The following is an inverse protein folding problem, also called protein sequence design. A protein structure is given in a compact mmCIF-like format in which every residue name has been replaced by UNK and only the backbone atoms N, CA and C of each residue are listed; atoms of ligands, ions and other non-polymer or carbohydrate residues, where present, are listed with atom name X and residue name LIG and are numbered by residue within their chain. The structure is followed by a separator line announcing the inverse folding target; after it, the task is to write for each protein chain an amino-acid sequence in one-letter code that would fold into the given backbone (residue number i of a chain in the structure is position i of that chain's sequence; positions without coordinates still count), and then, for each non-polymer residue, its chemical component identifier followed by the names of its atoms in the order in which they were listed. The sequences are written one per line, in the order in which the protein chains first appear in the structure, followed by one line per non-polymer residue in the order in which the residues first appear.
data_IF_969449821192
#
_entry.id   IF_969449821192
#
_cell.length_a   1.000
_cell.length_b   1.000
_cell.length_c   1.000
_cell.angle_alpha   90.00
_cell.angle_beta   90.00
_cell.angle_gamma   90.00
#
_symmetry.space_group_name_H-M   'P 1'
#
loop_
_entity.id
_entity.type
_entity.pdbx_description
1 polymer ?
#
# COMPACT_ATOMS: atom_id res chain seq x y z
N UNK A 1 -2.65 -21.97 -3.63
CA UNK A 1 -1.78 -22.04 -2.85
C UNK A 1 -2.40 -22.87 -1.34
N UNK A 2 -1.80 -23.54 -0.77
CA UNK A 2 -2.12 -24.49 0.62
C UNK A 2 -2.58 -22.65 1.32
N UNK A 3 -3.63 -23.33 2.01
CA UNK A 3 -4.64 -22.14 2.42
C UNK A 3 -3.89 -22.13 3.65
N UNK A 4 -2.93 -23.03 4.87
CA UNK A 4 -1.98 -22.98 5.58
C UNK A 4 -1.09 -21.99 5.47
N UNK A 5 -0.87 -21.92 4.04
CA UNK A 5 0.49 -21.37 3.97
C UNK A 5 0.26 -19.39 3.40
N UNK A 6 -0.94 -19.62 3.85
CA UNK A 6 -1.71 -17.91 3.26
C UNK A 6 -1.05 -16.66 4.34
N UNK A 7 -0.62 -15.87 4.20
CA UNK A 7 -0.52 -14.61 5.25
C UNK A 7 -1.20 -14.79 5.70
N UNK A 8 -1.08 -13.94 7.27
CA UNK A 8 -2.21 -14.11 8.31
C UNK A 8 -2.78 -12.69 8.33
N UNK A 9 -2.53 -11.88 7.51
CA UNK A 9 -3.28 -10.50 7.50
C UNK A 9 -4.61 -10.68 6.95
N UNK A 10 -4.99 -11.90 5.64
CA UNK A 10 -6.05 -12.54 5.00
C UNK A 10 -7.23 -12.73 5.56
N UNK A 11 -8.30 -12.25 5.83
CA UNK A 11 -9.19 -12.47 6.23
C UNK A 11 -10.06 -13.59 6.20
N UNK A 12 -9.67 -14.63 6.35
CA UNK A 12 -9.71 -16.12 5.60
C UNK A 12 -10.08 -16.97 7.09
N UNK A 13 -10.93 -17.85 7.46
CA UNK A 13 -10.67 -19.24 7.93
C UNK A 13 -9.75 -20.34 7.23
N UNK A 14 -8.75 -19.75 8.08
CA UNK A 14 -7.88 -21.43 7.44
C UNK A 14 -8.45 -22.44 7.44
N UNK A 15 -8.82 -23.45 8.36
CA UNK A 15 -9.78 -24.61 8.01
C UNK A 15 -10.88 -24.98 7.42
N UNK A 16 -11.48 -23.73 6.45
CA UNK A 16 -12.62 -23.83 5.78
C UNK A 16 -12.30 -25.05 4.62
N UNK A 17 -11.06 -25.18 4.02
CA UNK A 17 -10.71 -25.65 2.73
C UNK A 17 -9.15 -25.99 2.35
N UNK A 18 -9.05 -26.70 1.60
CA UNK A 18 -7.57 -27.15 1.36
C UNK A 18 -6.33 -26.03 0.84
N UNK A 19 -7.23 -25.19 0.02
CA UNK A 19 -6.53 -24.12 -0.95
C UNK A 19 -7.45 -22.96 -1.16
N UNK A 20 -6.69 -21.73 -1.31
CA UNK A 20 -7.14 -20.40 -1.45
C UNK A 20 -6.34 -20.05 -3.00
N UNK A 21 -7.13 -18.89 -3.43
CA UNK A 21 -6.47 -18.38 -4.37
C UNK A 21 -5.18 -17.32 -4.27
N UNK A 22 -4.08 -17.47 -5.06
CA UNK A 22 -2.67 -17.43 -4.78
C UNK A 22 -2.97 -15.73 -5.81
N UNK A 23 -2.34 -14.77 -4.93
CA UNK A 23 -1.69 -13.38 -5.59
C UNK A 23 -1.17 -13.93 -7.23
N UNK A 24 -1.01 -13.51 -7.96
CA UNK A 24 -0.60 -13.49 -8.97
C UNK A 24 0.14 -12.37 -9.00
N UNK A 25 1.80 -12.48 -9.69
CA UNK A 25 2.85 -11.27 -9.61
C UNK A 25 1.74 -9.82 -10.09
N UNK A 26 2.56 -8.87 -9.79
CA UNK A 26 2.18 -7.87 -9.84
C UNK A 26 2.52 -6.66 -9.32
N UNK A 27 1.90 -5.27 -9.27
CA UNK A 27 2.53 -4.38 -8.27
C UNK A 27 3.13 -4.64 -6.93
N UNK A 28 2.51 -5.50 -6.06
CA UNK A 28 2.88 -6.06 -4.80
C UNK A 28 3.22 -7.59 -4.70
N UNK A 29 4.11 -7.25 -3.92
CA UNK A 29 4.75 -9.21 -3.31
C UNK A 29 3.43 -9.96 -2.88
N UNK A 30 3.20 -11.42 -2.82
CA UNK A 30 2.59 -12.06 -2.20
C UNK A 30 2.56 -11.76 -0.76
N UNK A 31 3.40 -11.23 0.30
CA UNK A 31 3.58 -11.33 1.48
C UNK A 31 2.91 -9.64 1.94
N UNK A 32 2.84 -9.01 1.27
CA UNK A 32 2.39 -8.10 1.50
C UNK A 32 1.12 -7.09 0.89
N UNK A 33 0.57 -8.11 0.07
CA UNK A 33 -0.68 -8.04 -0.61
C UNK A 33 -1.87 -8.95 -0.62
N UNK A 34 -2.73 -8.44 -0.92
CA UNK A 34 -4.06 -9.50 -0.70
C UNK A 34 -5.00 -9.51 -2.25
N UNK A 35 -4.93 -10.97 -2.95
CA UNK A 35 -6.02 -10.88 -4.24
C UNK A 35 -7.01 -10.24 -4.00
N UNK A 36 -7.76 -9.66 -4.80
CA UNK A 36 -9.46 -9.21 -5.16
C UNK A 36 -10.37 -10.01 -5.33
N UNK A 37 -10.09 -11.69 -5.31
CA UNK A 37 -10.80 -12.14 -5.38
C UNK A 37 -11.45 -12.14 -3.45
N UNK A 38 -10.19 -12.24 -2.57
CA UNK A 38 -10.78 -12.43 -1.28
C UNK A 38 -11.06 -10.70 -0.30
N UNK A 39 -10.84 -9.89 -1.18
CA UNK A 39 -11.26 -8.74 -1.15
C UNK A 39 -13.33 -8.85 -0.95
N UNK A 40 -13.24 -8.98 -2.18
CA UNK A 40 -14.70 -9.22 -2.62
C UNK A 40 -15.63 -10.21 -1.95
N UNK A 41 -15.39 -11.63 -1.24
CA UNK A 41 -15.69 -12.52 -0.74
C UNK A 41 -15.29 -12.53 0.63
N UNK A 42 -14.20 -11.98 1.30
CA UNK A 42 -14.24 -12.45 2.47
C UNK A 42 -14.29 -10.95 3.32
N UNK A 43 -13.78 -10.25 2.78
CA UNK A 43 -13.96 -8.57 3.49
C UNK A 43 -15.24 -7.90 3.26
N UNK A 44 -15.63 -7.75 1.57
CA UNK A 44 -16.95 -7.17 1.58
C UNK A 44 -17.46 -7.82 1.59
N UNK A 45 -18.24 -8.91 1.52
CA UNK A 45 -19.20 -9.93 1.15
C UNK A 45 -20.17 -9.93 -0.19
N UNK A 46 -19.37 -9.52 -1.04
CA UNK A 46 -20.27 -9.28 -2.51
C UNK A 46 -20.27 -10.59 -2.92
N UNK A 47 -19.28 -11.32 -2.82
CA UNK A 47 -19.39 -12.45 -3.52
C UNK A 47 -19.42 -13.71 -2.79
N UNK A 48 -20.36 -14.97 -2.58
CA UNK A 48 -19.58 -15.91 -1.59
C UNK A 48 -19.34 -17.03 -2.86
N UNK A 49 -19.44 -17.00 -3.79
CA UNK A 49 -18.28 -17.60 -4.68
C UNK A 49 -17.30 -17.19 -5.70
N UNK A 50 -16.72 -17.82 -6.17
CA UNK A 50 -15.15 -17.18 -7.40
C UNK A 50 -15.99 -17.56 -8.43
N UNK A 51 -16.98 -17.92 -9.30
CA UNK A 51 -18.21 -17.11 -10.50
C UNK A 51 -18.25 -15.89 -10.29
N UNK A 52 -18.92 -15.98 -8.77
CA UNK A 52 -20.11 -14.36 -9.03
C UNK A 52 -19.08 -13.36 -9.19
N UNK A 53 -17.32 -13.62 -8.06
CA UNK A 53 -16.43 -12.67 -8.33
C UNK A 53 -16.34 -12.60 -9.92
N UNK A 54 -16.10 -13.49 -10.49
CA UNK A 54 -15.73 -13.39 -11.92
C UNK A 54 -16.49 -12.44 -12.55
N UNK A 55 -17.76 -12.54 -12.47
CA UNK A 55 -18.72 -12.18 -13.02
C UNK A 55 -19.13 -10.67 -12.57
N UNK A 56 -18.41 -10.29 -11.62
CA UNK A 56 -18.51 -8.57 -10.74
C UNK A 56 -17.58 -8.14 -11.49
N UNK A 57 -16.13 -8.62 -12.05
CA UNK A 57 -15.00 -8.37 -12.46
C UNK A 57 -15.08 -8.10 -13.63
N UNK A 58 -16.40 -9.02 -14.57
CA UNK A 58 -16.40 -8.93 -16.18
C UNK A 58 -17.53 -7.33 -15.98
N UNK A 59 -18.14 -7.39 -15.27
CA UNK A 59 -18.91 -5.95 -15.61
C UNK A 59 -18.22 -4.66 -15.61
N UNK A 60 -17.51 -4.70 -15.18
CA UNK A 60 -15.80 -3.89 -15.14
C UNK A 60 -15.92 -2.07 -14.49
N UNK A 61 -17.04 -2.64 -13.32
CA UNK A 61 -17.26 -1.91 -12.49
C UNK A 61 -16.55 -1.68 -11.05
N UNK A 62 -15.12 -2.69 -11.27
CA UNK A 62 -14.53 -2.15 -10.15
C UNK A 62 -13.19 -1.61 -10.84
N UNK A 63 -12.16 -0.83 -10.08
CA UNK A 63 -10.96 -0.11 -10.55
C UNK A 63 -10.22 -0.11 -9.61
N UNK A 64 -9.19 -0.91 -9.72
CA UNK A 64 -8.50 -0.59 -8.79
C UNK A 64 -7.10 0.74 -9.36
N UNK A 65 -7.00 1.29 -8.71
CA UNK A 65 -6.28 2.91 -8.86
C UNK A 65 -6.62 3.46 -10.13
N UNK A 66 -7.50 3.67 -9.96
CA UNK A 66 -8.55 4.50 -11.66
C UNK A 66 -8.53 3.44 -12.86
N UNK A 67 -7.99 2.00 -12.97
CA UNK A 67 -7.80 0.96 -14.15
C UNK A 67 -9.15 -0.06 -13.46
N UNK A 68 -9.46 -0.22 -14.05
CA UNK A 68 -10.32 -1.38 -14.43
C UNK A 68 -9.71 -2.45 -14.19
N UNK A 69 -10.01 -3.30 -13.56
CA UNK A 69 -9.26 -4.69 -13.40
C UNK A 69 -10.17 -6.04 -13.42
N UNK A 70 -10.23 -7.06 -14.75
CA UNK A 70 -11.00 -8.28 -14.64
C UNK A 70 -10.53 -9.05 -14.05
N UNK A 71 -9.23 -9.32 -13.51
CA UNK A 71 -8.53 -10.12 -12.79
C UNK A 71 -8.60 -10.30 -11.09
N UNK A 72 -9.06 -12.05 -11.20
CA UNK A 72 -9.77 -11.78 -9.55
C UNK A 72 -8.62 -12.03 -8.89
N UNK A 73 -7.67 -12.61 -9.13
CA UNK A 73 -6.29 -12.64 -8.08
C UNK A 73 -5.12 -11.47 -8.26
N UNK A 74 -5.66 -10.55 -8.64
CA UNK A 74 -4.94 -9.17 -8.69
C UNK A 74 -4.04 -9.20 -7.69
N UNK A 75 -2.91 -8.67 -7.23
CA UNK A 75 -2.59 -8.26 -5.87
C UNK A 75 -2.79 -6.58 -5.48
N UNK A 76 -3.78 -6.46 -4.71
CA UNK A 76 -3.95 -5.44 -4.14
C UNK A 76 -2.84 -5.24 -2.58
N UNK A 77 -1.95 -3.78 -2.61
CA UNK A 77 -1.44 -3.85 -1.79
C UNK A 77 -1.42 -2.89 -0.75
N UNK A 78 -0.44 -1.81 0.21
CA UNK A 78 -0.96 -1.01 0.88
C UNK A 78 -0.85 0.65 0.29
N UNK A 79 -1.47 1.37 0.85
CA UNK A 79 -2.30 2.75 -0.17
C UNK A 79 -2.86 2.39 -1.74
N UNK A 80 -3.42 1.19 -1.63
CA UNK A 80 -4.12 1.22 -3.10
C UNK A 80 -5.63 1.61 -2.94
N UNK A 81 -6.11 2.35 -3.94
CA UNK A 81 -7.56 3.01 -3.88
C UNK A 81 -8.74 1.96 -4.50
N UNK A 82 -9.59 1.48 -5.01
CA UNK A 82 -10.34 0.73 -5.05
C UNK A 82 -11.83 1.46 -4.75
N UNK A 83 -11.85 1.75 -6.59
CA UNK A 83 -13.11 2.12 -6.46
C UNK A 83 -14.15 1.18 -6.94
N UNK A 84 -15.64 1.02 -6.51
CA UNK A 84 -16.67 -0.14 -6.62
C UNK A 84 -17.72 1.06 -7.27
N UNK A 85 -18.14 1.00 -8.14
CA UNK A 85 -18.85 2.68 -8.93
C UNK A 85 -18.86 3.97 -8.53
N UNK A 86 -19.22 4.06 -7.37
CA UNK A 86 -19.31 5.50 -6.99
C UNK A 86 -18.40 5.69 -5.25
N UNK A 87 -18.45 4.43 -4.45
CA UNK A 87 -17.71 4.69 -3.51
C UNK A 87 -16.12 3.90 -4.12
N UNK A 88 -15.14 4.80 -3.09
CA UNK A 88 -14.12 4.52 -3.32
C UNK A 88 -13.28 3.97 -1.59
N UNK A 89 -12.79 3.25 -1.83
CA UNK A 89 -12.29 2.62 -0.48
C UNK A 89 -10.84 2.44 -0.46
N UNK A 90 -9.89 2.90 0.03
CA UNK A 90 -8.04 2.92 0.35
C UNK A 90 -8.12 1.67 1.07
N UNK A 91 -6.93 0.76 0.95
CA UNK A 91 -6.39 -0.22 1.48
C UNK A 91 -5.33 0.14 2.90
N UNK A 92 -5.62 -0.08 3.94
CA UNK A 92 -4.79 0.35 4.98
C UNK A 92 -4.24 -1.06 5.64
N UNK A 93 -2.88 -0.79 6.09
CA UNK A 93 -2.33 -2.09 7.39
C UNK A 93 -3.12 -1.78 8.53
N UNK A 94 -4.09 -2.54 9.28
CA UNK A 94 -4.07 -2.60 10.76
C UNK A 94 -3.39 -3.34 11.45
N UNK A 95 -2.98 -3.88 12.56
CA UNK A 95 -1.64 -4.41 13.22
C UNK A 95 -1.72 -6.13 12.80
N UNK A 96 -2.93 -6.68 12.24
CA UNK A 96 -2.87 -8.20 11.55
C UNK A 96 -3.88 -8.27 10.38
N UNK A 97 -4.35 -7.05 9.78
CA UNK A 97 -5.33 -7.24 8.78
C UNK A 97 -4.83 -5.99 7.95
N UNK A 98 -5.20 -6.06 6.42
CA UNK A 98 -5.60 -5.27 5.39
C UNK A 98 -7.33 -5.33 5.69
N UNK A 99 -6.97 -3.63 5.89
CA UNK A 99 -8.80 -3.24 6.13
C UNK A 99 -8.85 -2.04 4.91
N UNK A 100 -10.31 -2.05 4.94
CA UNK A 100 -10.65 -1.11 3.34
C UNK A 100 -10.95 0.16 4.36
N UNK A 101 -11.11 1.86 4.16
CA UNK A 101 -11.27 2.57 4.85
C UNK A 101 -11.94 3.04 3.67
N UNK A 102 -13.03 3.59 3.75
CA UNK A 102 -14.26 4.38 2.69
C UNK A 102 -13.49 5.85 2.83
N UNK A 103 -13.40 6.29 1.60
CA UNK A 103 -12.84 7.33 1.17
C UNK A 103 -13.64 8.51 0.18
N UNK A 104 -13.37 9.81 0.23
CA UNK A 104 -14.32 10.96 -0.88
C UNK A 104 -13.36 10.98 -2.01
N UNK A 105 -12.03 10.82 -1.98
CA UNK A 105 -11.08 11.03 -2.59
C UNK A 105 -10.51 10.01 -3.11
N UNK A 106 -10.17 9.91 -4.46
CA UNK A 106 -9.41 9.22 -5.06
C UNK A 106 -8.01 9.30 -5.00
N UNK A 107 -7.32 10.12 -4.82
CA UNK A 107 -5.97 10.53 -4.45
C UNK A 107 -5.28 9.35 -4.03
N UNK A 108 -4.20 8.83 -4.22
CA UNK A 108 -3.24 7.48 -4.72
C UNK A 108 -2.13 8.36 -3.80
N UNK A 109 -1.69 7.44 -2.75
CA UNK A 109 -0.45 7.74 -2.18
C UNK A 109 0.58 6.42 -2.41
N UNK A 110 1.91 7.40 -2.85
CA UNK A 110 2.69 6.21 -3.38
C UNK A 110 4.31 6.74 -2.79
N UNK A 111 4.81 5.63 -2.25
CA UNK A 111 6.27 5.63 -1.97
C UNK A 111 7.51 5.85 -2.95
N UNK A 112 8.49 6.68 -3.23
CA UNK A 112 9.25 6.54 -4.08
C UNK A 112 10.66 5.54 -3.24
N UNK A 113 10.52 4.23 -4.18
CA UNK A 113 11.30 3.17 -3.88
C UNK A 113 12.78 3.75 -4.47
N UNK A 114 13.00 3.84 -5.49
CA UNK A 114 14.00 4.53 -6.51
C UNK A 114 13.78 5.11 -7.31
N UNK A 115 15.13 6.23 -7.74
CA UNK A 115 15.23 6.89 -8.37
C UNK A 115 16.09 6.49 -9.70
N UNK A 116 15.76 6.32 -10.92
CA UNK A 116 17.21 6.12 -11.94
C UNK A 116 17.29 7.79 -12.71
N UNK A 117 18.60 8.07 -13.30
CA UNK A 117 18.57 8.96 -13.74
C UNK A 117 19.09 8.45 -15.06
N UNK A 118 17.70 8.61 -16.46
CA UNK A 118 17.68 8.10 -17.93
C UNK A 118 18.83 9.37 -19.03
N UNK A 119 18.63 10.56 -18.35
CA UNK A 119 19.65 11.32 -19.22
C UNK A 119 19.89 12.72 -18.60
N UNK A 120 20.00 14.20 -19.53
CA UNK A 120 19.74 15.22 -19.23
C UNK A 120 18.55 15.82 -19.00
N UNK A 121 18.42 16.34 -17.63
CA UNK A 121 16.72 16.52 -17.07
C UNK A 121 15.87 15.50 -17.19
N UNK A 122 16.31 13.93 -17.14
CA UNK A 122 15.08 13.20 -17.15
C UNK A 122 15.34 12.07 -16.04
N UNK A 123 14.47 12.02 -15.12
CA UNK A 123 14.58 11.37 -14.18
C UNK A 123 13.42 9.86 -13.81
N UNK A 124 13.18 9.15 -13.76
CA UNK A 124 12.32 7.65 -13.71
C UNK A 124 12.33 7.96 -12.20
N UNK A 125 11.29 7.76 -11.56
CA UNK A 125 10.29 7.73 -10.03
C UNK A 125 10.83 6.40 -10.33
N UNK A 126 10.65 5.49 -9.41
CA UNK A 126 10.26 3.77 -9.13
C UNK A 126 9.35 3.99 -8.24
N UNK A 127 8.06 3.33 -7.84
CA UNK A 127 6.86 3.64 -7.13
C UNK A 127 6.88 2.17 -6.60
N UNK A 128 6.17 2.40 -5.62
CA UNK A 128 6.37 1.07 -4.68
C UNK A 128 5.01 0.57 -4.66
N UNK A 129 4.26 0.45 -5.92
CA UNK A 129 3.15 -0.29 -6.36
C UNK A 129 3.05 -0.60 -8.12
N UNK A 130 5.31 -0.18 -8.11
CA UNK A 130 5.55 -1.25 -9.18
C UNK A 130 5.24 0.28 -10.54
N UNK A 131 4.56 0.84 -10.59
CA UNK A 131 4.31 2.10 -11.28
C UNK A 131 5.66 3.05 -11.94
N UNK A 132 5.34 3.71 -12.86
CA UNK A 132 6.91 4.61 -12.97
C UNK A 132 6.54 6.24 -13.58
N UNK A 133 7.33 7.05 -12.94
CA UNK A 133 6.78 8.28 -13.27
C UNK A 133 7.94 9.16 -14.03
N UNK A 134 8.12 9.48 -14.94
CA UNK A 134 9.13 10.46 -15.27
C UNK A 134 8.62 11.88 -15.00
N UNK A 135 10.05 12.16 -14.60
CA UNK A 135 9.94 13.77 -14.24
C UNK A 135 11.11 14.69 -14.56
N UNK A 136 11.41 15.87 -15.44
CA UNK A 136 12.62 16.33 -15.84
C UNK A 136 12.90 17.24 -14.29
N UNK A 137 12.49 17.35 -12.70
CA UNK A 137 12.85 18.21 -12.42
C UNK A 137 13.71 17.26 -11.19
N UNK A 138 14.71 17.24 -10.57
CA UNK A 138 15.23 16.53 -9.54
C UNK A 138 14.81 16.80 -8.00
N UNK A 139 13.50 17.36 -7.85
CA UNK A 139 12.87 17.90 -6.60
C UNK A 139 12.23 16.24 -5.43
N UNK A 140 12.82 15.16 -5.75
CA UNK A 140 12.03 14.01 -5.37
C UNK A 140 12.97 13.06 -4.74
N UNK A 141 13.33 12.56 -3.45
CA UNK A 141 14.22 12.10 -3.45
C UNK A 141 13.42 11.11 -2.59
N UNK A 142 14.45 9.66 -2.68
CA UNK A 142 14.05 8.44 -2.48
C UNK A 142 13.81 8.54 -0.72
N UNK A 143 12.17 7.71 -0.74
CA UNK A 143 11.78 7.39 0.69
C UNK A 143 10.43 8.64 0.73
N UNK A 144 10.67 9.45 0.16
CA UNK A 144 9.35 10.22 0.10
C UNK A 144 8.16 10.17 -0.37
N UNK A 145 7.21 10.34 0.07
CA UNK A 145 5.57 10.01 -0.70
C UNK A 145 5.36 11.11 -1.02
N UNK A 146 4.64 10.96 -2.42
CA UNK A 146 3.87 11.60 -3.51
C UNK A 146 2.75 11.31 -2.88
N UNK A 147 1.49 12.37 -4.01
CA UNK A 147 0.23 11.70 -3.74
C UNK A 147 0.21 12.00 -5.57
N UNK A 148 -1.05 10.97 -6.25
CA UNK A 148 -0.92 11.25 -7.86
C UNK A 148 -2.41 11.22 -7.68
N UNK A 149 -2.61 12.43 -8.38
CA UNK A 149 -4.26 12.12 -8.86
C UNK A 149 -3.91 12.26 -10.45
N UNK A 150 -4.96 10.84 -11.30
CA UNK A 150 -5.18 11.09 -13.00
C UNK A 150 -3.79 11.63 -13.44
N UNK A 151 -2.98 10.95 -12.68
CA UNK A 151 -1.54 10.38 -13.21
C UNK A 151 -0.82 11.68 -13.46
N UNK A 152 -1.16 12.44 -12.67
CA UNK A 152 -0.09 13.58 -11.86
C UNK A 152 -0.27 13.54 -10.40
N UNK A 153 1.46 14.37 -10.30
CA UNK A 153 1.82 14.68 -8.96
C UNK A 153 1.22 15.61 -8.40
N UNK A 154 0.24 15.59 -7.45
CA UNK A 154 -0.58 16.99 -6.82
C UNK A 154 0.46 17.54 -5.35
N UNK A 155 0.69 16.72 -4.50
CA UNK A 155 1.66 16.97 -3.69
C UNK A 155 3.12 16.12 -3.09
N UNK A 156 3.99 16.45 -3.03
CA UNK A 156 4.94 15.88 -2.52
C UNK A 156 5.68 16.06 -0.36
N UNK A 157 5.48 14.87 -0.32
CA UNK A 157 5.31 14.51 1.41
C UNK A 157 6.83 14.22 1.92
N UNK A 158 7.90 15.13 2.33
CA UNK A 158 9.34 14.89 2.33
C UNK A 158 9.25 14.13 3.10
N UNK A 159 10.07 12.82 3.64
CA UNK A 159 10.46 12.04 4.51
C UNK A 159 11.70 13.32 5.13
N UNK A 160 10.82 13.90 5.90
CA UNK A 160 11.89 14.83 7.48
C UNK A 160 11.73 13.77 8.45
N UNK A 161 12.85 14.47 9.97
CA UNK A 161 12.62 14.70 11.35
C UNK A 161 11.07 15.37 11.54
N UNK A 162 10.39 14.83 12.42
CA UNK A 162 8.89 15.14 13.08
C UNK A 162 7.91 15.07 11.58
N UNK A 163 7.98 14.32 11.13
CA UNK A 163 7.19 13.75 9.77
C UNK A 163 6.37 12.75 10.23
N UNK A 164 4.94 12.33 10.43
CA UNK A 164 3.88 11.82 11.24
C UNK A 164 4.31 10.47 9.67
N UNK A 165 4.17 9.39 10.16
CA UNK A 165 4.24 7.83 9.32
C UNK A 165 3.82 6.86 9.86
N UNK A 166 3.28 5.72 8.71
CA UNK A 166 2.70 4.73 8.94
C UNK A 166 3.90 3.58 8.76
N UNK A 167 3.78 2.68 9.50
CA UNK A 167 4.86 1.50 9.80
C UNK A 167 3.94 0.21 8.48
N UNK A 168 4.82 -0.06 7.69
CA UNK A 168 3.86 -0.66 6.71
C UNK A 168 4.72 -2.08 6.81
N UNK A 169 5.55 -2.38 7.43
CA UNK A 169 5.82 -3.80 7.69
C UNK A 169 6.57 -3.82 9.37
N UNK A 170 6.92 -5.52 9.49
CA UNK A 170 7.47 -5.72 10.61
C UNK A 170 6.73 -6.44 12.17
N UNK A 171 7.06 -6.17 13.51
CA UNK A 171 6.31 -6.13 14.73
C UNK A 171 5.46 -5.52 15.08
N UNK A 172 5.57 -4.00 14.76
CA UNK A 172 4.89 -2.55 14.79
C UNK A 172 4.47 -2.56 13.26
N UNK A 173 3.64 -3.25 12.62
CA UNK A 173 3.18 -3.11 11.15
C UNK A 173 1.32 -2.18 11.65
N UNK A 174 1.16 -1.58 11.19
CA UNK A 174 -0.03 -0.83 11.20
C UNK A 174 -0.38 0.20 12.18
N UNK A 175 0.67 0.60 13.21
CA UNK A 175 1.39 1.45 14.13
C UNK A 175 1.68 2.99 12.95
N UNK A 176 0.80 3.85 13.84
CA UNK A 176 1.32 5.45 13.36
C UNK A 176 2.29 6.27 14.13
N UNK A 177 3.28 7.11 14.02
CA UNK A 177 3.76 7.55 15.13
C UNK A 177 4.88 8.72 14.21
N UNK A 178 5.65 9.40 14.81
CA UNK A 178 6.49 10.74 14.51
C UNK A 178 7.63 10.11 14.32
N UNK A 179 8.70 10.43 13.38
CA UNK A 179 9.88 10.45 13.06
C UNK A 179 10.43 11.47 14.13
N UNK A 180 11.44 10.57 14.92
CA UNK A 180 12.59 11.73 15.85
C UNK A 180 14.18 12.03 14.77
N UNK A 181 14.10 10.92 14.97
CA UNK A 181 15.61 10.51 14.15
C UNK A 181 16.04 9.52 12.79
N UNK A 182 16.48 9.27 12.19
CA UNK A 182 17.26 8.95 11.23
C UNK A 182 18.70 8.23 11.46
N UNK A 183 18.85 6.99 11.72
CA UNK A 183 20.58 6.95 12.01
C UNK A 183 20.94 5.92 10.45
N UNK A 184 21.65 6.41 10.07
CA UNK A 184 22.73 6.04 8.27
C UNK A 184 23.02 4.63 8.84
N UNK A 185 22.97 3.55 8.65
CA UNK A 185 23.32 2.35 8.42
C UNK A 185 25.27 2.53 7.46
N UNK A 186 26.21 2.23 8.07
CA UNK A 186 27.13 1.88 6.77
C UNK A 186 26.81 0.38 6.19
N UNK A 187 27.57 0.58 4.92
CA UNK A 187 27.07 -0.85 4.19
C UNK A 187 25.68 -0.79 3.69
N UNK A 188 25.14 -2.08 3.11
CA UNK A 188 23.84 -2.14 2.58
C UNK A 188 22.10 -2.40 3.50
N UNK A 189 22.73 -2.24 4.11
CA UNK A 189 21.60 -2.44 5.50
C UNK A 189 20.60 -1.42 5.35
N UNK A 190 19.84 -1.29 5.56
CA UNK A 190 18.67 -0.20 5.36
C UNK A 190 18.99 0.77 6.65
N UNK A 191 19.09 2.37 6.17
CA UNK A 191 18.91 3.34 7.80
C UNK A 191 17.60 2.39 8.69
N UNK A 192 18.45 2.99 10.09
CA UNK A 192 17.34 3.07 10.93
C UNK A 192 16.93 3.96 11.40
N UNK A 193 15.55 3.69 11.89
CA UNK A 193 14.26 5.52 11.75
C UNK A 193 14.12 5.08 13.15
N UNK A 194 13.88 5.82 14.43
CA UNK A 194 13.72 6.29 15.40
C UNK A 194 11.88 6.38 15.18
N UNK A 195 11.11 5.65 15.46
CA UNK A 195 9.57 6.44 15.31
C UNK A 195 8.95 6.40 17.02
N UNK A 196 8.54 7.85 17.53
CA UNK A 196 7.58 7.78 18.22
C UNK A 196 6.34 7.08 18.53
N UNK A 197 5.69 6.30 18.92
CA UNK A 197 4.20 5.98 19.10
C UNK A 197 3.65 5.51 20.36
N UNK A 198 3.03 6.57 20.90
CA UNK A 198 2.27 6.48 22.18
C UNK A 198 3.03 6.70 22.79
N UNK A 199 4.64 7.35 22.96
CA UNK A 199 5.08 8.15 23.42
C UNK A 199 6.56 6.75 23.91
N UNK A 200 6.58 5.84 23.46
CA UNK A 200 7.71 4.63 23.11
C UNK A 200 8.11 4.58 21.85
N UNK A 201 9.68 5.01 22.19
CA UNK A 201 10.24 4.83 20.53
C UNK A 201 10.78 3.77 20.31
N UNK A 202 10.93 3.25 19.38
CA UNK A 202 10.88 2.14 18.40
C UNK A 202 11.65 1.91 17.30
N UNK A 203 12.21 1.64 17.29
CA UNK A 203 13.69 1.12 15.70
C UNK A 203 12.80 0.34 14.84
N UNK A 204 13.05 1.21 13.35
CA UNK A 204 12.38 0.45 12.27
C UNK A 204 13.28 0.60 11.14
N UNK A 205 13.77 -0.15 10.65
CA UNK A 205 14.02 -0.03 8.88
C UNK A 205 13.43 0.76 8.24
N UNK A 206 14.15 1.98 7.67
CA UNK A 206 13.54 3.02 6.42
C UNK A 206 12.93 2.47 5.19
N UNK A 207 12.96 1.53 5.22
CA UNK A 207 11.99 0.22 4.49
C UNK A 207 10.31 0.43 4.57
N UNK A 208 10.23 0.44 6.03
CA UNK A 208 8.78 0.06 6.33
C UNK A 208 8.56 1.31 6.81
N UNK A 209 9.02 2.49 6.67
CA UNK A 209 8.32 3.81 6.70
C UNK A 209 7.57 4.35 5.87
N UNK A 210 6.19 4.41 6.04
CA UNK A 210 5.53 5.33 5.16
C UNK A 210 5.17 6.72 5.63
N UNK A 211 5.53 7.76 5.05
CA UNK A 211 5.36 9.33 5.29
C UNK A 211 3.68 9.08 5.08
N UNK A 212 3.25 9.62 5.70
CA UNK A 212 1.94 10.11 5.95
C UNK A 212 1.28 11.71 6.26
N UNK A 213 0.49 11.97 5.33
CA UNK A 213 0.22 13.55 6.21
C UNK A 213 -1.25 13.33 6.76
N UNK A 214 -1.44 14.13 8.25
CA UNK A 214 -2.30 13.71 8.98
C UNK A 214 -3.68 14.67 8.17
N UNK A 215 -3.55 15.68 7.82
CA UNK A 215 -4.88 16.14 6.65
C UNK A 215 -5.08 15.05 6.07
N UNK A 216 -4.78 13.99 5.31
CA UNK A 216 -5.52 13.17 4.06
C UNK A 216 -5.64 11.97 4.91
N UNK A 217 -4.97 11.54 6.22
CA UNK A 217 -5.07 10.50 6.76
C UNK A 217 -6.28 10.22 7.57
N UNK A 218 -7.29 10.99 7.75
CA UNK A 218 -8.27 10.72 8.39
C UNK A 218 -9.15 9.10 8.29
N UNK A 219 -8.94 8.46 9.58
CA UNK A 219 -9.15 7.06 9.30
C UNK A 219 -8.09 5.59 10.59
N UNK A 220 -6.97 6.54 11.04
CA UNK A 220 -6.53 5.71 12.10
C UNK A 220 -6.20 6.21 12.81
N UNK A 221 -6.74 7.03 13.83
CA UNK A 221 -6.38 6.99 15.00
C UNK A 221 -7.77 5.80 15.98
N UNK A 222 -6.81 4.95 16.54
CA UNK A 222 -7.86 4.28 17.67
C UNK A 222 -9.38 3.52 17.61
#
# INVERSE_FOLDING_TARGET
MKRSSSPIFWPIKRKAGKYVVRTKPGPHNMENSMPLAILLRDELGYATNIKEVKEILNQGIIKVNGIGRKTYNFPIGLMDVISIGNENYRVLLSRKSLKLLKITDGMQFTKIVGKKVLGKNRFQLNLHNGTNIEVSKDEYKTGDVIVIEKNKIVLLIPFKKGATCLISGGRNQGKTGKIIEVIPMPGSQPDNVYIETNKVKIRIPKNYVFVINEKYFAGVSE
#
